data_IF_937942774145
#
_entry.id   IF_937942774145
#
_cell.length_a   1.000
_cell.length_b   1.000
_cell.length_c   1.000
_cell.angle_alpha   90.00
_cell.angle_beta   90.00
_cell.angle_gamma   90.00
#
_symmetry.space_group_name_H-M   'P 1'
#
loop_
_entity.id
_entity.type
_entity.pdbx_description
1 polymer ?
#
# COMPACT_ATOMS: atom_id res chain seq x y z
N UNK A 1 1.64 -28.10 16.46
CA UNK A 1 0.58 -27.61 15.85
C UNK A 1 -0.17 -26.75 17.01
N UNK A 2 0.32 -25.47 17.03
CA UNK A 2 0.53 -24.36 17.77
C UNK A 2 -0.50 -22.91 16.81
N UNK A 3 -1.92 -22.72 17.14
CA UNK A 3 -2.08 -21.96 16.39
C UNK A 3 -1.85 -20.46 17.40
N UNK A 4 -1.01 -19.63 17.24
CA UNK A 4 -0.49 -18.03 17.67
C UNK A 4 -2.11 -17.16 17.75
N UNK A 5 -2.89 -17.41 18.79
CA UNK A 5 -3.57 -16.36 18.74
C UNK A 5 -3.31 -14.95 18.64
N UNK A 6 -3.99 -14.32 17.76
CA UNK A 6 -3.56 -13.04 17.40
C UNK A 6 -4.91 -12.21 17.77
N UNK A 7 -5.15 -12.39 18.84
CA UNK A 7 -5.70 -11.25 19.81
C UNK A 7 -5.22 -9.71 19.79
N UNK A 8 -5.08 -8.75 18.77
CA UNK A 8 -4.50 -7.94 18.64
C UNK A 8 -4.90 -6.77 19.09
N UNK A 9 -4.79 -6.52 20.43
CA UNK A 9 -5.40 -5.55 21.77
C UNK A 9 -4.90 -4.13 21.19
N UNK A 10 -5.67 -3.21 21.41
CA UNK A 10 -5.31 -1.90 21.11
C UNK A 10 -3.90 -1.24 21.61
N UNK A 11 -3.33 -2.05 22.47
CA UNK A 11 -2.23 -0.90 22.57
C UNK A 11 -1.57 -1.95 21.80
N UNK A 12 -1.49 -2.86 20.94
CA UNK A 12 -0.03 -3.18 20.23
C UNK A 12 -0.53 -2.10 18.24
N UNK A 13 -1.35 -1.46 18.30
CA UNK A 13 -1.57 -0.69 17.44
C UNK A 13 -1.50 0.85 17.82
N UNK A 14 -1.13 1.29 19.01
CA UNK A 14 -0.93 1.99 19.22
C UNK A 14 0.82 1.93 19.25
N UNK A 15 1.51 1.20 19.37
CA UNK A 15 2.57 1.40 19.63
C UNK A 15 3.30 1.33 18.37
N UNK A 16 2.86 1.19 16.67
CA UNK A 16 3.43 1.64 15.88
C UNK A 16 4.41 2.55 15.55
N UNK A 17 5.40 3.24 16.08
CA UNK A 17 6.37 3.66 15.70
C UNK A 17 7.03 3.68 14.52
N UNK A 18 6.67 4.95 13.18
CA UNK A 18 7.36 4.43 12.20
C UNK A 18 8.45 4.36 12.01
N UNK A 19 9.21 2.64 11.82
CA UNK A 19 10.62 2.97 11.62
C UNK A 19 11.30 3.51 10.50
N UNK A 20 12.42 3.86 10.44
CA UNK A 20 12.89 4.26 9.45
C UNK A 20 13.95 3.09 8.59
N UNK A 21 13.60 2.19 8.47
CA UNK A 21 15.15 1.24 8.19
C UNK A 21 13.69 0.18 7.19
N UNK A 22 13.77 0.48 6.12
CA UNK A 22 13.53 -0.61 5.03
C UNK A 22 14.18 -0.10 3.72
N UNK A 23 15.27 0.44 3.27
CA UNK A 23 16.28 0.72 2.53
C UNK A 23 17.43 -0.22 2.96
N UNK A 24 17.69 -1.28 2.80
CA UNK A 24 18.48 -2.17 3.80
C UNK A 24 18.59 -4.23 2.96
N UNK A 25 18.61 -3.98 2.36
CA UNK A 25 18.64 -5.45 1.93
C UNK A 25 19.03 -5.60 0.70
N UNK A 26 19.92 -4.83 0.03
CA UNK A 26 20.63 -5.22 -1.25
C UNK A 26 21.94 -4.50 -0.92
N UNK A 27 22.56 -5.64 0.34
CA UNK A 27 24.42 -5.69 0.06
C UNK A 27 24.50 -7.40 -0.20
N UNK A 28 25.53 -7.75 -0.32
CA UNK A 28 26.36 -7.58 -1.42
C UNK A 28 26.89 -9.20 -1.88
N UNK A 29 26.89 -9.17 -3.54
CA UNK A 29 27.61 -9.68 -3.94
C UNK A 29 28.71 -8.90 -5.03
N UNK A 30 29.75 -8.72 -4.61
CA UNK A 30 31.00 -8.06 -5.02
C UNK A 30 31.52 -8.79 -6.56
N UNK A 31 31.19 -7.45 -6.98
CA UNK A 31 31.80 -7.75 -8.76
C UNK A 31 31.77 -6.72 -9.31
N UNK A 32 32.68 -5.53 -9.38
CA UNK A 32 33.63 -5.20 -10.03
C UNK A 32 32.91 -4.03 -11.46
N UNK A 33 33.01 -2.98 -10.95
CA UNK A 33 33.41 -1.50 -12.10
C UNK A 33 32.47 -0.46 -11.81
N UNK A 34 33.17 0.49 -11.12
CA UNK A 34 33.30 1.40 -10.97
C UNK A 34 33.02 2.07 -12.74
N UNK A 35 32.25 2.32 -13.26
CA UNK A 35 32.08 3.54 -15.05
C UNK A 35 30.98 4.32 -14.88
N UNK A 36 31.19 5.55 -14.43
CA UNK A 36 31.11 7.23 -14.91
C UNK A 36 29.67 7.32 -15.70
N UNK A 37 29.14 7.70 -14.42
CA UNK A 37 27.80 8.78 -14.46
C UNK A 37 28.21 10.35 -15.62
N UNK A 38 29.32 10.34 -16.34
CA UNK A 38 30.01 11.35 -17.16
C UNK A 38 29.12 10.56 -18.79
N UNK A 39 28.27 11.16 -18.91
CA UNK A 39 28.28 10.82 -20.33
C UNK A 39 26.92 10.84 -20.73
N UNK A 40 26.00 12.58 -20.64
CA UNK A 40 24.60 12.95 -21.19
C UNK A 40 24.70 14.73 -20.91
N UNK A 41 25.84 15.50 -20.19
CA UNK A 41 25.78 16.50 -20.55
C UNK A 41 26.38 17.04 -21.81
N UNK A 42 25.70 17.63 -23.20
CA UNK A 42 26.23 17.94 -24.14
C UNK A 42 26.53 19.40 -23.74
N UNK A 43 27.96 20.07 -23.79
CA UNK A 43 28.30 21.13 -23.89
C UNK A 43 28.15 21.92 -24.62
N UNK A 44 27.05 23.04 -24.76
CA UNK A 44 27.28 24.13 -25.11
C UNK A 44 27.08 25.39 -24.32
N UNK A 45 28.36 25.84 -24.53
CA UNK A 45 28.70 27.12 -23.85
C UNK A 45 28.69 28.52 -24.41
N UNK A 46 27.70 29.09 -24.11
CA UNK A 46 27.90 30.84 -24.72
C UNK A 46 26.73 31.99 -23.91
N UNK A 47 27.55 32.53 -23.24
CA UNK A 47 27.16 33.76 -23.12
C UNK A 47 25.94 33.99 -21.90
N UNK A 48 26.81 34.49 -20.76
CA UNK A 48 26.19 35.16 -19.56
C UNK A 48 25.21 36.23 -20.19
N UNK A 49 23.98 36.27 -20.13
CA UNK A 49 22.71 37.64 -19.72
C UNK A 49 22.51 37.44 -18.59
N UNK A 50 22.55 38.19 -17.56
CA UNK A 50 21.62 38.43 -16.82
C UNK A 50 20.01 38.88 -17.06
N UNK A 51 19.17 38.11 -16.90
CA UNK A 51 17.56 38.38 -16.99
C UNK A 51 16.94 36.83 -16.86
N UNK A 52 16.62 36.63 -15.89
CA UNK A 52 15.61 35.00 -15.65
C UNK A 52 16.16 34.56 -14.63
N UNK A 53 15.82 34.96 -13.41
CA UNK A 53 15.29 33.69 -12.25
C UNK A 53 14.04 33.18 -12.63
N UNK A 54 14.68 32.20 -13.59
CA UNK A 54 13.86 31.63 -13.50
C UNK A 54 13.51 30.58 -12.85
N UNK A 55 12.34 30.63 -11.78
CA UNK A 55 12.23 29.35 -10.58
C UNK A 55 12.82 28.31 -10.51
N UNK A 56 13.50 28.09 -9.72
CA UNK A 56 14.39 27.26 -9.52
C UNK A 56 13.47 25.53 -8.69
N UNK A 57 12.91 26.47 -7.71
CA UNK A 57 11.86 25.66 -6.93
C UNK A 57 10.88 25.26 -7.66
N UNK A 58 9.78 25.74 -9.03
CA UNK A 58 9.31 25.14 -9.22
C UNK A 58 10.11 23.72 -10.38
N UNK A 59 11.20 24.09 -10.95
CA UNK A 59 12.06 22.62 -11.55
C UNK A 59 11.97 21.91 -10.42
N UNK A 60 12.42 22.22 -9.28
CA UNK A 60 12.73 20.91 -7.99
C UNK A 60 11.75 20.51 -7.96
N UNK A 61 10.01 20.26 -7.51
CA UNK A 61 9.06 19.95 -7.13
C UNK A 61 8.44 19.42 -8.00
N UNK A 62 8.44 19.56 -9.36
CA UNK A 62 8.18 18.91 -10.87
C UNK A 62 9.13 17.79 -10.69
N UNK A 63 10.49 17.76 -10.69
CA UNK A 63 11.20 16.68 -10.19
C UNK A 63 10.95 15.60 -8.82
N UNK A 64 10.79 16.28 -7.89
CA UNK A 64 10.17 15.52 -6.92
C UNK A 64 9.06 14.63 -7.15
N UNK A 65 8.24 15.03 -7.70
CA UNK A 65 6.65 14.60 -8.40
C UNK A 65 7.14 13.84 -9.33
N UNK A 66 8.12 14.05 -10.21
CA UNK A 66 7.89 12.66 -11.32
C UNK A 66 8.70 11.71 -10.75
N UNK A 67 9.57 11.46 -10.01
CA UNK A 67 10.70 10.59 -8.97
C UNK A 67 9.89 9.92 -8.23
N UNK A 68 8.46 10.38 -7.44
CA UNK A 68 7.72 9.66 -6.61
C UNK A 68 6.91 8.70 -7.35
N UNK A 69 6.32 9.39 -8.58
CA UNK A 69 5.66 8.77 -9.29
C UNK A 69 5.97 7.31 -9.82
N UNK A 70 7.05 7.61 -10.27
CA UNK A 70 8.25 6.29 -10.56
C UNK A 70 8.53 5.45 -9.21
N UNK A 71 8.85 6.10 -8.28
CA UNK A 71 9.03 5.34 -6.81
C UNK A 71 8.05 4.66 -6.32
N UNK A 72 6.48 4.90 -6.55
CA UNK A 72 5.47 4.47 -6.48
C UNK A 72 5.02 3.34 -7.33
N UNK A 73 4.66 3.62 -8.44
CA UNK A 73 4.89 2.58 -9.58
C UNK A 73 6.06 1.16 -9.44
N UNK A 74 6.93 1.59 -8.73
CA UNK A 74 7.77 0.09 -8.84
C UNK A 74 7.52 -0.39 -7.48
N UNK A 75 7.50 0.27 -6.33
CA UNK A 75 6.31 -0.33 -4.89
C UNK A 75 5.05 -0.76 -5.87
N UNK A 76 4.32 -0.26 -6.11
CA UNK A 76 3.23 -1.12 -6.55
C UNK A 76 3.01 -2.17 -6.93
N UNK A 77 4.33 -2.46 -8.50
CA UNK A 77 4.37 -3.28 -8.99
C UNK A 77 5.12 -4.53 -8.54
N UNK A 78 6.28 -4.17 -7.64
CA UNK A 78 7.03 -5.24 -6.41
C UNK A 78 5.92 -5.75 -5.69
N UNK A 79 4.79 -5.00 -5.11
CA UNK A 79 3.35 -5.31 -4.62
C UNK A 79 2.57 -6.38 -5.40
N UNK A 80 2.64 -6.74 -6.75
CA UNK A 80 2.09 -7.21 -7.79
C UNK A 80 0.76 -6.34 -7.74
N UNK A 81 0.77 -5.28 -7.97
CA UNK A 81 -0.39 -4.73 -8.28
C UNK A 81 -0.74 -4.72 -9.84
N UNK A 82 -2.08 -4.82 -10.19
CA UNK A 82 -2.93 -4.92 -11.50
C UNK A 82 -2.06 -3.82 -12.35
N UNK A 83 -1.56 -3.57 -13.72
CA UNK A 83 -1.50 -3.04 -14.42
C UNK A 83 -2.41 -1.22 -14.60
N UNK A 84 -3.71 -1.75 -14.03
CA UNK A 84 -4.79 -0.63 -14.12
C UNK A 84 -4.31 0.16 -12.74
N UNK A 85 -4.54 -0.81 -11.30
CA UNK A 85 -4.45 0.25 -10.31
C UNK A 85 -2.87 0.54 -9.97
N UNK A 86 -1.74 0.15 -10.62
CA UNK A 86 -0.63 0.84 -10.39
C UNK A 86 -0.69 2.40 -11.52
N UNK A 87 -1.71 1.84 -12.85
CA UNK A 87 -1.14 3.45 -13.33
C UNK A 87 -2.21 4.23 -12.64
N UNK A 88 -3.54 3.74 -12.43
CA UNK A 88 -4.68 4.86 -11.52
C UNK A 88 -3.42 6.15 -10.42
N UNK A 89 -3.11 4.66 -9.56
CA UNK A 89 -2.37 4.82 -8.72
C UNK A 89 -1.64 6.30 -8.51
N UNK A 90 -0.02 5.81 -9.39
CA UNK A 90 0.77 6.66 -9.38
C UNK A 90 0.90 7.61 -10.41
N UNK A 91 -0.42 7.32 -11.44
CA UNK A 91 -0.72 8.50 -12.27
C UNK A 91 0.30 8.12 -13.66
N UNK A 92 1.18 7.28 -13.70
CA UNK A 92 1.94 6.83 -14.87
C UNK A 92 1.06 6.14 -15.86
N UNK A 93 1.33 5.97 -17.20
CA UNK A 93 1.25 5.22 -17.87
C UNK A 93 1.25 3.79 -17.93
N UNK A 94 0.22 3.23 -18.68
CA UNK A 94 0.00 1.43 -19.05
C UNK A 94 2.22 0.98 -19.42
N UNK A 95 2.13 2.19 -20.41
CA UNK A 95 3.64 1.54 -21.43
C UNK A 95 4.38 1.51 -20.38
N UNK A 96 4.61 2.79 -19.74
CA UNK A 96 5.41 2.99 -19.12
C UNK A 96 5.72 2.79 -17.28
N UNK A 97 4.77 2.11 -16.77
CA UNK A 97 4.91 0.97 -16.16
C UNK A 97 5.47 -0.21 -16.68
N UNK A 98 5.10 -0.63 -18.03
CA UNK A 98 5.92 -1.78 -19.35
C UNK A 98 7.08 -1.60 -18.74
N UNK A 99 7.21 -0.90 -19.44
CA UNK A 99 8.99 -0.32 -19.23
C UNK A 99 9.87 -0.61 -18.61
N UNK A 100 9.27 -0.09 -17.02
CA UNK A 100 9.43 0.54 -15.90
C UNK A 100 9.96 -1.50 -15.21
N UNK A 101 8.87 -1.93 -15.00
CA UNK A 101 8.72 -3.33 -14.63
C UNK A 101 9.85 -4.32 -15.99
N UNK A 102 9.92 -4.07 -16.96
CA UNK A 102 10.65 -4.75 -17.77
C UNK A 102 12.57 -4.27 -17.16
N UNK A 103 12.65 -2.59 -16.91
CA UNK A 103 13.84 -2.83 -16.99
C UNK A 103 14.31 -3.08 -15.15
N UNK A 104 12.98 -2.73 -14.05
CA UNK A 104 13.98 -2.84 -12.67
C UNK A 104 13.25 -4.01 -12.07
N UNK A 105 12.28 -5.26 -12.87
CA UNK A 105 11.72 -6.09 -12.30
C UNK A 105 11.46 -7.34 -13.25
N UNK A 106 13.16 -7.99 -14.53
CA UNK A 106 12.33 -8.75 -15.23
C UNK A 106 12.48 -10.12 -14.86
N UNK A 107 12.55 -10.64 -13.32
CA UNK A 107 11.91 -11.58 -12.77
C UNK A 107 10.77 -11.65 -12.60
N UNK A 108 9.93 -10.43 -12.67
CA UNK A 108 8.38 -10.26 -12.26
C UNK A 108 7.56 -10.96 -13.87
N UNK A 109 6.89 -11.67 -13.42
CA UNK A 109 6.20 -12.60 -14.38
C UNK A 109 5.55 -11.78 -15.16
N UNK A 110 5.20 -12.29 -16.60
CA UNK A 110 4.41 -11.30 -17.92
C UNK A 110 3.27 -10.74 -17.66
N UNK A 111 2.67 -11.19 -16.76
CA UNK A 111 0.46 -10.88 -16.44
C UNK A 111 0.70 -9.69 -15.58
N UNK A 112 0.23 -8.66 -16.24
CA UNK A 112 -0.77 -7.92 -15.57
C UNK A 112 -2.08 -8.64 -15.55
N UNK A 113 -2.40 -9.51 -14.60
CA UNK A 113 -3.54 -10.30 -14.36
C UNK A 113 -4.75 -9.39 -14.92
N UNK A 114 -6.31 -10.07 -15.06
CA UNK A 114 -7.02 -9.48 -15.23
C UNK A 114 -7.59 -8.57 -14.50
N UNK A 115 -8.82 -8.19 -14.17
CA UNK A 115 -9.29 -6.66 -14.03
C UNK A 115 -9.44 -6.85 -12.52
N UNK A 116 -9.19 -5.56 -11.99
CA UNK A 116 -9.14 -5.78 -10.65
C UNK A 116 -10.32 -6.11 -10.24
N UNK A 117 -10.34 -6.77 -8.63
CA UNK A 117 -11.20 -7.37 -7.52
C UNK A 117 -12.14 -6.39 -7.81
N UNK A 118 -13.42 -6.61 -7.35
CA UNK A 118 -15.01 -5.74 -7.37
C UNK A 118 -15.42 -6.58 -6.38
N UNK A 119 -14.98 -7.38 -5.72
CA UNK A 119 -16.17 -8.00 -4.40
C UNK A 119 -15.02 -8.37 -3.15
N UNK A 120 -15.71 -8.13 -2.13
CA UNK A 120 -15.31 -7.95 -0.54
C UNK A 120 -15.61 -9.60 -0.26
N UNK A 121 -16.77 -10.46 -1.06
CA UNK A 121 -17.04 -11.55 -0.28
C UNK A 121 -16.20 -12.95 0.25
N UNK A 122 -14.85 -12.59 -0.77
CA UNK A 122 -14.18 -13.52 -0.55
C UNK A 122 -13.45 -13.93 0.83
N UNK A 123 -13.35 -12.35 1.51
CA UNK A 123 -12.86 -12.31 3.10
C UNK A 123 -13.68 -12.93 4.22
N UNK A 124 -14.57 -12.70 3.69
CA UNK A 124 -15.84 -13.11 4.98
C UNK A 124 -16.37 -14.61 4.40
N UNK A 125 -15.49 -15.30 3.66
CA UNK A 125 -15.72 -16.99 3.69
C UNK A 125 -14.93 -17.77 4.47
N UNK A 126 -13.91 -17.53 4.79
CA UNK A 126 -12.67 -18.33 5.70
C UNK A 126 -12.42 -16.99 7.00
N UNK A 127 -12.28 -17.83 7.69
CA UNK A 127 -11.90 -16.67 9.10
C UNK A 127 -10.68 -16.42 8.82
N UNK A 128 -9.40 -17.11 8.22
CA UNK A 128 -8.20 -16.56 8.52
C UNK A 128 -7.88 -15.34 7.09
N UNK A 129 -9.00 -15.37 6.33
CA UNK A 129 -8.84 -13.90 5.26
C UNK A 129 -9.85 -13.43 5.70
N UNK A 130 -10.44 -13.58 6.91
CA UNK A 130 -11.72 -11.96 7.49
C UNK A 130 -10.64 -11.77 8.60
N UNK A 131 -9.63 -12.41 9.29
CA UNK A 131 -8.52 -11.82 10.42
C UNK A 131 -7.42 -11.23 9.13
N UNK A 132 -7.60 -11.75 8.23
CA UNK A 132 -6.13 -10.96 7.70
C UNK A 132 -6.46 -9.41 7.27
N UNK A 133 -7.84 -9.63 6.29
CA UNK A 133 -8.38 -8.52 6.07
C UNK A 133 -8.78 -7.42 7.23
N UNK A 134 -8.96 -7.74 8.09
CA UNK A 134 -9.26 -7.18 9.78
C UNK A 134 -7.55 -6.64 9.92
N UNK A 135 -6.71 -7.21 9.95
CA UNK A 135 -5.69 -6.76 10.42
C UNK A 135 -5.23 -5.47 9.31
N UNK A 136 -5.35 -5.98 7.76
CA UNK A 136 -4.86 -4.67 6.97
C UNK A 136 -5.35 -3.41 7.03
N UNK A 137 -6.94 -3.67 7.04
CA UNK A 137 -7.65 -2.54 7.12
C UNK A 137 -7.62 -1.43 8.43
N UNK A 138 -6.91 -2.33 9.46
CA UNK A 138 -6.90 -1.68 10.77
C UNK A 138 -5.91 -0.94 11.06
N UNK A 139 -4.83 -1.36 10.26
CA UNK A 139 -3.69 -0.98 10.25
C UNK A 139 -3.53 0.47 8.86
N UNK A 140 -4.11 0.11 8.15
CA UNK A 140 -4.32 1.20 7.08
C UNK A 140 -5.28 2.38 7.85
N UNK A 141 -6.20 1.93 8.44
CA UNK A 141 -7.16 3.00 9.07
C UNK A 141 -6.29 3.82 10.36
N UNK A 142 -5.12 3.45 10.75
CA UNK A 142 -4.25 4.19 12.30
C UNK A 142 -3.76 4.92 11.54
N UNK A 143 -2.87 4.83 9.81
CA UNK A 143 -2.26 5.43 9.58
C UNK A 143 -2.70 6.73 8.63
N UNK A 144 -4.17 5.99 8.27
CA UNK A 144 -4.57 7.51 7.42
C UNK A 144 -5.26 8.29 8.15
N UNK A 145 -5.96 7.89 9.60
CA UNK A 145 -5.67 9.10 10.93
C UNK A 145 -5.09 9.54 11.51
N UNK A 146 -3.83 9.14 11.10
CA UNK A 146 -2.31 9.62 11.24
C UNK A 146 -1.87 11.10 10.42
N UNK A 147 -2.60 10.61 9.25
CA UNK A 147 -1.10 11.48 8.24
C UNK A 147 -3.03 12.37 7.86
N UNK A 148 -3.75 12.38 8.13
CA UNK A 148 -4.78 12.83 7.30
C UNK A 148 -5.71 13.26 8.49
N UNK A 149 -5.38 14.25 9.72
CA UNK A 149 -5.67 14.76 11.05
C UNK A 149 -6.91 15.99 10.55
N UNK A 150 -6.26 16.68 9.92
CA UNK A 150 -7.36 17.68 9.03
C UNK A 150 -7.87 17.67 7.80
N UNK A 151 -8.22 16.06 7.25
CA UNK A 151 -8.81 16.35 5.86
C UNK A 151 -9.89 15.78 5.94
N UNK A 152 -10.91 16.43 5.56
CA UNK A 152 -12.52 16.07 5.23
C UNK A 152 -13.10 15.18 3.94
N UNK A 153 -11.84 14.81 3.05
CA UNK A 153 -12.27 13.75 2.49
C UNK A 153 -12.71 12.38 3.19
N UNK A 154 -14.03 11.96 3.06
CA UNK A 154 -14.36 10.60 3.14
C UNK A 154 -13.84 9.64 2.19
N UNK A 155 -13.89 9.79 0.93
CA UNK A 155 -13.47 8.62 -0.15
C UNK A 155 -12.09 8.35 -0.44
N UNK A 156 -11.55 7.27 -0.12
CA UNK A 156 -10.26 7.00 -0.73
C UNK A 156 -10.19 7.25 -2.43
N UNK A 157 -9.43 8.24 -2.81
CA UNK A 157 -9.38 8.82 -4.46
C UNK A 157 -7.77 8.67 -4.84
N UNK A 158 -7.60 7.79 -5.79
CA UNK A 158 -6.30 7.69 -6.54
C UNK A 158 -5.78 8.80 -6.09
N UNK A 159 -4.18 8.99 -5.42
CA UNK A 159 -3.70 10.30 -5.47
C UNK A 159 -2.28 9.35 -5.24
N UNK A 160 -0.86 10.31 -5.94
CA UNK A 160 0.74 9.99 -4.92
C UNK A 160 0.45 9.65 -3.35
N UNK A 161 0.25 10.55 -2.74
CA UNK A 161 0.05 10.61 -1.13
C UNK A 161 -0.62 9.26 -1.02
N UNK A 162 -1.94 8.98 -1.99
CA UNK A 162 -2.90 7.91 -1.20
C UNK A 162 -2.27 6.62 -1.25
N UNK A 163 -1.61 6.37 -2.70
CA UNK A 163 -0.87 5.61 -3.01
C UNK A 163 0.31 4.97 -2.22
N UNK A 164 1.41 6.18 -1.85
CA UNK A 164 2.57 5.79 -0.90
C UNK A 164 1.68 5.46 0.51
N UNK A 165 0.68 5.99 0.99
CA UNK A 165 0.08 5.50 2.23
C UNK A 165 -0.60 3.90 1.91
N UNK A 166 -1.11 3.24 0.99
CA UNK A 166 -1.37 2.35 0.71
C UNK A 166 -0.14 1.16 0.96
N UNK A 167 0.96 1.42 0.09
CA UNK A 167 2.27 0.80 -0.05
C UNK A 167 2.33 0.79 1.16
N UNK A 168 2.06 1.74 1.90
CA UNK A 168 3.21 1.66 3.53
C UNK A 168 2.07 0.76 4.15
N UNK A 169 1.03 1.00 4.60
CA UNK A 169 0.13 -0.01 5.07
C UNK A 169 0.22 -1.44 4.91
N UNK A 170 0.11 -1.65 3.46
CA UNK A 170 0.59 -3.16 3.29
C UNK A 170 1.66 -3.90 3.60
N UNK A 171 2.82 -2.81 3.08
CA UNK A 171 3.94 -3.48 3.63
C UNK A 171 4.03 -3.19 5.05
N UNK A 172 3.30 -2.72 5.84
CA UNK A 172 3.25 -3.00 7.74
C UNK A 172 2.81 -4.39 8.08
N UNK A 173 1.36 -4.36 6.94
CA UNK A 173 0.76 -5.78 6.90
C UNK A 173 1.24 -7.27 6.37
N UNK A 174 2.19 -7.37 6.06
CA UNK A 174 3.18 -8.18 5.49
C UNK A 174 4.54 -8.24 6.46
N UNK A 175 4.35 -7.46 6.85
CA UNK A 175 5.31 -7.83 8.26
C UNK A 175 4.71 -8.45 9.17
N UNK A 176 3.55 -8.31 9.21
CA UNK A 176 2.94 -9.28 10.79
C UNK A 176 2.24 -10.68 10.05
N UNK A 177 1.91 -10.31 8.37
CA UNK A 177 0.79 -11.63 8.12
C UNK A 177 1.86 -11.78 6.87
N UNK A 178 2.87 -12.65 7.18
CA UNK A 178 4.17 -13.07 5.75
C UNK A 178 3.20 -14.63 4.94
N UNK A 179 2.99 -15.11 5.19
CA UNK A 179 2.00 -16.15 5.07
C UNK A 179 -0.01 -15.65 4.13
N UNK A 180 -0.39 -14.38 4.41
CA UNK A 180 -1.07 -14.08 3.73
C UNK A 180 -1.29 -14.22 2.33
N UNK A 181 -2.55 -14.40 1.69
CA UNK A 181 -2.99 -14.73 -0.06
C UNK A 181 -3.58 -13.19 0.10
N UNK A 182 -3.44 -12.45 0.59
CA UNK A 182 -4.22 -10.94 0.72
C UNK A 182 -3.38 -10.20 -0.74
N UNK A 183 -3.66 -10.47 -1.95
CA UNK A 183 -2.91 -9.62 -3.14
C UNK A 183 -3.28 -7.98 -2.71
N UNK A 184 -2.24 -7.15 -3.16
CA UNK A 184 -2.27 -5.78 -3.19
C UNK A 184 -3.60 -5.34 -3.50
N UNK A 185 -4.11 -5.50 -4.86
CA UNK A 185 -5.85 -5.12 -5.50
C UNK A 185 -6.48 -5.60 -4.37
N UNK A 186 -6.82 -6.02 -3.69
CA UNK A 186 -7.86 -6.35 -2.92
C UNK A 186 -7.43 -5.58 -1.47
N UNK A 187 -6.48 -5.34 -1.13
CA UNK A 187 -6.08 -4.56 -0.09
C UNK A 187 -6.56 -2.97 -0.54
N UNK A 188 -6.42 -2.97 -2.04
CA UNK A 188 -6.68 -1.49 -2.26
C UNK A 188 -8.48 -1.25 -1.88
N UNK A 189 -8.83 -2.56 -2.69
CA UNK A 189 -10.85 -2.57 -3.09
C UNK A 189 -11.15 -2.12 -0.88
N UNK A 190 -10.36 -2.98 -0.12
CA UNK A 190 -10.50 -3.22 1.07
C UNK A 190 -10.33 -1.61 1.98
N UNK A 191 -9.44 -1.12 1.45
CA UNK A 191 -8.78 0.58 1.86
C UNK A 191 -10.69 1.00 1.37
N UNK A 192 -10.44 1.30 -0.19
CA UNK A 192 -11.62 2.20 -0.74
C UNK A 192 -12.77 1.68 0.02
N UNK A 193 -12.86 0.72 0.63
CA UNK A 193 -14.47 0.11 0.94
C UNK A 193 -14.49 0.76 2.55
N UNK A 194 -13.73 0.42 3.59
CA UNK A 194 -13.83 1.08 4.94
C UNK A 194 -13.62 2.63 4.49
N UNK A 195 -12.86 3.31 3.85
CA UNK A 195 -12.76 4.95 3.85
C UNK A 195 -14.26 5.48 3.19
N UNK A 196 -15.21 4.52 2.88
CA UNK A 196 -16.28 5.28 1.93
C UNK A 196 -17.24 4.41 3.06
N UNK A 197 -17.36 3.66 4.15
CA UNK A 197 -17.86 2.93 4.96
C UNK A 197 -19.31 2.77 4.63
N UNK A 198 -19.62 2.51 3.61
CA UNK A 198 -21.43 1.99 2.84
C UNK A 198 -21.10 0.49 2.86
N UNK A 199 -20.17 -0.19 2.42
CA UNK A 199 -20.17 -1.76 2.13
C UNK A 199 -19.80 -2.31 2.96
N UNK A 200 -18.56 -2.04 3.89
CA UNK A 200 -17.46 -2.50 4.58
C UNK A 200 -17.17 -1.53 5.89
N UNK A 201 -17.38 -2.01 7.01
CA UNK A 201 -16.73 -0.81 8.32
C UNK A 201 -15.74 -1.90 9.35
N UNK A 202 -14.71 -1.22 10.24
CA UNK A 202 -14.62 -2.17 11.41
C UNK A 202 -15.43 -1.90 12.30
N UNK A 203 -15.53 -2.96 12.86
CA UNK A 203 -16.49 -2.98 14.40
C UNK A 203 -15.69 -3.54 15.77
N UNK A 204 -16.30 -3.17 16.62
CA UNK A 204 -15.92 -4.23 17.84
C UNK A 204 -16.56 -5.26 18.35
N UNK A 205 -16.07 -6.46 18.85
CA UNK A 205 -16.67 -7.70 19.25
C UNK A 205 -17.61 -7.33 20.66
N UNK A 206 -18.71 -8.02 20.25
CA UNK A 206 -19.39 -7.30 21.77
C UNK A 206 -18.91 -8.38 22.64
N UNK A 207 -17.84 -9.14 22.76
CA UNK A 207 -17.42 -10.24 23.97
C UNK A 207 -16.25 -9.60 24.38
N UNK A 208 -15.25 -9.91 23.40
CA UNK A 208 -13.79 -9.83 23.38
C UNK A 208 -13.36 -8.29 22.92
N UNK A 209 -13.93 -7.58 22.62
CA UNK A 209 -13.93 -6.13 22.27
C UNK A 209 -12.90 -6.18 20.79
N UNK A 210 -12.09 -7.26 20.38
CA UNK A 210 -11.41 -7.28 19.31
C UNK A 210 -12.13 -6.79 17.93
N UNK A 211 -11.11 -6.28 17.43
CA UNK A 211 -11.93 -5.38 16.09
C UNK A 211 -11.97 -6.67 14.75
N UNK A 212 -13.40 -6.54 14.30
CA UNK A 212 -13.58 -7.19 12.89
C UNK A 212 -13.55 -6.53 12.47
N UNK A 213 -13.23 -7.39 10.47
CA UNK A 213 -14.13 -6.60 9.94
C UNK A 213 -15.82 -7.37 9.56
N UNK A 214 -16.75 -5.91 9.42
CA UNK A 214 -17.63 -6.46 8.76
C UNK A 214 -18.34 -5.86 7.92
N UNK A 215 -19.35 -6.73 6.93
CA UNK A 215 -20.42 -6.65 5.94
C UNK A 215 -21.83 -5.88 6.28
N UNK A 216 -21.47 -4.43 5.70
CA UNK A 216 -22.76 -3.76 6.24
C UNK A 216 -23.99 -4.24 5.36
N UNK A 217 -23.51 -4.70 4.56
CA UNK A 217 -24.94 -5.15 3.76
C UNK A 217 -25.42 -6.23 4.04
N UNK A 218 -24.77 -7.03 4.57
CA UNK A 218 -25.09 -8.37 5.35
C UNK A 218 -25.60 -8.78 6.02
N UNK A 219 -25.98 -9.60 7.07
CA UNK A 219 -26.62 -9.72 8.66
C UNK A 219 -25.17 -9.52 9.20
N UNK A 220 -25.12 -8.42 10.10
CA UNK A 220 -24.26 -8.03 10.94
C UNK A 220 -23.72 -9.02 11.77
N UNK A 221 -22.06 -9.46 11.50
CA UNK A 221 -21.65 -9.99 12.63
C UNK A 221 -21.43 -9.44 13.70
N UNK A 222 -21.92 -9.95 14.83
CA UNK A 222 -21.57 -9.09 16.24
C UNK A 222 -20.42 -9.52 16.94
N UNK A 223 -20.16 -10.94 16.83
CA UNK A 223 -18.57 -11.67 17.51
C UNK A 223 -17.94 -11.79 16.37
N UNK A 224 -16.08 -11.70 17.08
CA UNK A 224 -15.30 -12.16 16.25
C UNK A 224 -15.14 -13.86 16.08
N UNK A 225 -14.49 -14.11 15.11
CA UNK A 225 -14.12 -15.71 14.65
C UNK A 225 -14.00 -16.70 15.44
N UNK A 226 -12.94 -16.10 17.05
CA UNK A 226 -12.73 -16.68 18.11
C UNK A 226 -14.01 -16.97 18.87
N UNK A 227 -14.43 -15.53 19.31
CA UNK A 227 -15.76 -15.70 20.25
C UNK A 227 -16.91 -16.56 19.24
N UNK A 228 -16.92 -17.06 18.44
CA UNK A 228 -17.50 -17.68 17.67
C UNK A 228 -17.91 -19.14 17.62
N UNK A 229 -16.53 -19.28 17.90
CA UNK A 229 -15.71 -21.09 17.85
C UNK A 229 -15.76 -21.37 19.46
N UNK A 230 -15.23 -20.44 20.17
CA UNK A 230 -15.50 -20.52 21.90
C UNK A 230 -17.10 -20.14 22.03
N UNK A 231 -17.06 -22.30 22.34
CA UNK A 231 -17.99 -22.38 23.25
C UNK A 231 -17.67 -21.87 24.96
N UNK A 232 -18.60 -20.55 24.86
CA UNK A 232 -18.70 -19.98 26.32
C UNK A 232 -19.91 -20.56 27.01
N UNK A 233 -18.64 -21.18 28.31
CA UNK A 233 -19.73 -22.07 29.25
C UNK A 233 -19.54 -20.91 30.41
#
# INVERSE_FOLDING_TARGET
MSNPSLLLSRSLIDSLTPSPYLIGKAELSAGSKQKTLEGFLGSDGRNLNKDGLMDTKVGDDRFDRHYRRLHLGLRLLTHGARAQTASEWSGLTPDRLTTLKRRWLPEAGDGFRGPAPTSFQPHFRSTTRAVHATLFTGIYQTLYRHDRRHSSVRELQPSLENGELLCEAYEVFRMWAEESDLEFDQAVLLAKGVSKSDTIELAQCKHCEGVLLVDRLAKRKELCSDCRHGDFD
#
